data_IF_682998611824
#
_entry.id   IF_682998611824
#
_cell.length_a   1.000
_cell.length_b   1.000
_cell.length_c   1.000
_cell.angle_alpha   90.00
_cell.angle_beta   90.00
_cell.angle_gamma   90.00
#
_symmetry.space_group_name_H-M   'P 1'
#
loop_
_entity.id
_entity.type
_entity.pdbx_description
1 polymer ?
#
# COMPACT_ATOMS: atom_id res chain seq x y z
N UNK A 1 9.57 -9.12 18.49
CA UNK A 1 9.21 -7.87 18.10
C UNK A 1 8.81 -7.06 19.38
N UNK A 2 8.62 -5.88 20.08
CA UNK A 2 8.41 -5.54 21.08
C UNK A 2 7.13 -4.07 20.75
N UNK A 3 6.41 -3.88 21.83
CA UNK A 3 5.33 -2.79 21.29
C UNK A 3 5.47 -1.49 22.62
N UNK A 4 5.50 -0.63 22.82
CA UNK A 4 4.70 -0.07 23.72
C UNK A 4 3.65 0.71 23.08
N UNK A 5 2.25 0.99 24.65
CA UNK A 5 1.31 1.15 24.03
C UNK A 5 0.92 2.20 25.21
N UNK A 6 0.23 3.53 24.92
CA UNK A 6 -0.77 4.46 25.53
C UNK A 6 -1.71 5.34 25.06
N UNK A 7 -2.84 5.38 26.17
CA UNK A 7 -4.22 6.08 25.84
C UNK A 7 -3.55 7.64 25.80
N UNK A 8 -3.98 8.58 24.70
CA UNK A 8 -3.61 9.74 24.83
C UNK A 8 -5.64 10.28 24.57
N UNK A 9 -5.77 11.85 25.11
CA UNK A 9 -7.11 12.79 24.68
C UNK A 9 -6.96 13.13 23.12
N UNK A 10 -7.86 13.06 22.37
CA UNK A 10 -7.78 13.16 20.70
C UNK A 10 -7.20 14.61 20.49
N UNK A 11 -7.43 15.35 21.78
CA UNK A 11 -6.71 17.23 21.42
C UNK A 11 -5.31 16.91 21.44
N UNK A 12 -4.55 15.79 21.94
CA UNK A 12 -2.75 15.54 22.20
C UNK A 12 -2.30 14.89 20.95
N UNK A 13 -3.46 14.94 19.63
CA UNK A 13 -2.37 14.24 18.35
C UNK A 13 -1.85 14.60 17.97
N UNK A 14 -1.58 15.83 17.51
CA UNK A 14 -0.58 16.63 17.02
C UNK A 14 0.48 16.67 17.60
N UNK A 15 0.62 16.93 18.96
CA UNK A 15 1.59 17.08 19.79
C UNK A 15 2.52 15.29 20.08
N UNK A 16 2.00 14.43 20.05
CA UNK A 16 2.48 12.91 20.10
C UNK A 16 2.61 12.54 18.47
N UNK A 17 2.01 13.28 17.50
CA UNK A 17 3.05 13.09 16.15
C UNK A 17 4.15 13.43 16.60
N UNK A 18 4.20 14.94 16.81
CA UNK A 18 5.72 15.40 16.70
C UNK A 18 6.98 14.30 17.55
N UNK A 19 6.49 14.32 18.77
CA UNK A 19 7.15 13.29 19.70
C UNK A 19 7.62 12.00 19.15
N UNK A 20 6.73 11.40 18.39
CA UNK A 20 6.86 10.03 17.52
C UNK A 20 7.87 10.03 16.44
N UNK A 21 8.24 11.11 15.81
CA UNK A 21 8.91 11.67 14.36
C UNK A 21 9.51 10.92 13.74
N UNK A 22 10.89 10.15 15.37
CA UNK A 22 11.97 9.90 15.10
C UNK A 22 11.93 8.16 15.13
N UNK A 23 10.20 7.69 15.37
CA UNK A 23 9.84 5.98 15.68
C UNK A 23 9.44 5.96 14.04
N UNK A 24 10.05 5.48 13.18
CA UNK A 24 8.72 4.80 11.80
C UNK A 24 7.96 3.87 11.62
N UNK A 25 8.00 3.57 12.72
CA UNK A 25 7.09 2.14 13.30
C UNK A 25 5.41 2.66 14.33
N UNK A 26 5.69 3.76 14.70
CA UNK A 26 4.52 4.48 15.51
C UNK A 26 3.26 4.28 14.90
N UNK A 27 2.22 4.33 15.65
CA UNK A 27 1.33 4.55 15.10
C UNK A 27 -0.11 4.96 16.07
N UNK A 28 -0.73 5.87 15.22
CA UNK A 28 -1.84 6.88 16.18
C UNK A 28 -3.38 6.38 15.56
N UNK A 29 -4.23 5.55 16.35
CA UNK A 29 -5.41 4.59 16.26
C UNK A 29 -6.58 5.68 16.80
N UNK A 30 -8.05 5.74 16.23
CA UNK A 30 -8.96 6.24 17.03
C UNK A 30 -9.82 5.07 17.44
N UNK A 31 -9.90 5.10 18.45
CA UNK A 31 -10.64 4.08 19.35
C UNK A 31 -12.15 4.01 19.33
N UNK A 32 -12.87 3.04 18.93
CA UNK A 32 -14.38 3.33 18.28
C UNK A 32 -14.70 3.95 19.56
N UNK A 33 -15.57 4.89 19.45
CA UNK A 33 -16.82 5.53 20.50
C UNK A 33 -16.11 6.12 21.40
N UNK A 34 -14.70 6.42 21.87
CA UNK A 34 -13.63 7.25 22.76
C UNK A 34 -13.62 8.24 22.36
N UNK A 35 -13.74 9.98 23.09
CA UNK A 35 -12.74 10.83 22.83
C UNK A 35 -10.93 10.65 22.93
N UNK A 36 -10.42 9.45 23.12
CA UNK A 36 -9.28 8.85 23.06
C UNK A 36 -8.33 8.04 21.73
N UNK A 37 -6.81 8.07 21.65
CA UNK A 37 -6.44 7.62 20.54
C UNK A 37 -5.46 6.68 21.36
N UNK A 38 -5.22 5.78 20.69
CA UNK A 38 -4.52 4.76 21.59
C UNK A 38 -2.95 5.23 20.62
N UNK A 39 -1.99 5.22 21.32
CA UNK A 39 -0.76 5.74 20.72
C UNK A 39 0.29 3.69 20.73
N UNK A 40 0.80 3.53 19.57
CA UNK A 40 1.60 2.33 19.72
C UNK A 40 2.70 2.51 19.26
N UNK A 41 3.70 2.04 19.64
CA UNK A 41 4.90 2.81 18.65
C UNK A 41 5.60 0.64 18.74
N UNK A 42 6.31 -0.19 17.62
CA UNK A 42 6.70 -1.29 17.55
C UNK A 42 8.70 -0.70 17.39
N UNK A 43 8.99 -1.93 18.13
CA UNK A 43 10.60 -1.81 18.17
C UNK A 43 10.89 -3.46 17.92
N UNK A 44 12.52 -3.71 17.28
CA UNK A 44 12.66 -5.30 17.43
C UNK A 44 13.58 -5.71 18.57
N UNK A 45 14.10 -4.39 19.37
CA UNK A 45 14.20 -4.51 20.84
C UNK A 45 13.46 -3.55 21.79
N UNK A 46 13.56 -3.92 22.85
CA UNK A 46 12.52 -3.18 23.77
C UNK A 46 13.54 -1.49 24.39
N UNK A 47 14.91 -1.63 23.89
CA UNK A 47 15.45 -0.63 24.23
C UNK A 47 14.99 0.94 24.39
N UNK A 48 14.18 1.22 23.18
CA UNK A 48 13.74 2.62 22.70
C UNK A 48 12.19 2.89 23.64
N UNK A 49 11.97 1.22 23.31
CA UNK A 49 10.70 1.58 24.23
C UNK A 49 10.49 1.58 25.38
N UNK A 50 11.18 0.99 26.42
CA UNK A 50 11.43 1.45 27.54
C UNK A 50 11.45 2.91 28.11
N UNK A 51 12.73 3.04 27.12
CA UNK A 51 12.70 5.06 27.19
C UNK A 51 11.26 6.05 26.87
N UNK A 52 10.61 5.23 26.50
CA UNK A 52 9.23 6.08 25.97
C UNK A 52 8.73 5.52 27.33
N UNK A 53 8.53 4.46 27.60
CA UNK A 53 7.93 3.87 28.90
C UNK A 53 8.48 4.54 30.55
N UNK A 54 9.59 4.69 30.56
CA UNK A 54 10.02 5.51 31.49
C UNK A 54 9.79 7.22 31.49
N UNK A 55 9.48 7.59 30.19
CA UNK A 55 9.28 9.12 30.36
C UNK A 55 7.95 9.10 29.93
N UNK A 56 7.11 8.40 29.95
CA UNK A 56 5.60 8.91 29.27
C UNK A 56 4.38 7.83 30.14
N UNK A 57 5.08 6.76 30.83
CA UNK A 57 3.95 5.69 31.33
C UNK A 57 3.54 4.83 29.94
N UNK A 58 2.15 4.36 30.02
CA UNK A 58 1.85 3.01 29.10
C UNK A 58 2.03 2.04 29.78
N UNK A 59 2.25 0.72 28.90
CA UNK A 59 3.01 -0.83 28.78
C UNK A 59 3.46 -1.03 27.73
N UNK A 60 4.54 -1.74 28.17
CA UNK A 60 5.42 -2.11 27.32
C UNK A 60 5.59 -4.00 27.03
N UNK A 61 5.30 -4.59 26.24
CA UNK A 61 5.07 -6.09 25.93
C UNK A 61 5.82 -6.35 25.52
N UNK A 62 5.96 -7.61 25.14
CA UNK A 62 6.57 -8.35 23.84
C UNK A 62 5.40 -8.97 22.93
N UNK A 63 5.41 -8.73 21.37
CA UNK A 63 4.11 -8.74 20.61
C UNK A 63 4.65 -10.45 20.14
N UNK A 64 3.73 -10.89 20.42
CA UNK A 64 3.28 -12.68 20.33
C UNK A 64 2.48 -12.07 18.37
N UNK A 65 3.47 -12.99 17.59
CA UNK A 65 2.89 -13.09 16.38
C UNK A 65 1.78 -12.79 15.49
N UNK A 66 1.00 -13.89 16.90
CA UNK A 66 -0.61 -14.08 17.15
C UNK A 66 -1.52 -13.00 17.08
N UNK A 67 -0.85 -11.96 17.60
CA UNK A 67 -1.46 -10.75 18.69
C UNK A 67 -1.50 -9.95 17.41
N UNK A 68 -0.64 -9.47 16.80
CA UNK A 68 -0.34 -8.89 15.75
C UNK A 68 -1.15 -8.71 14.55
N UNK A 69 -1.07 -10.39 14.18
CA UNK A 69 -2.07 -10.26 13.37
C UNK A 69 -4.24 -10.06 13.54
N UNK A 70 -4.41 -10.62 14.52
CA UNK A 70 -5.70 -10.37 15.40
C UNK A 70 -6.00 -8.86 15.16
N UNK A 71 -5.07 -8.14 15.32
CA UNK A 71 -5.18 -6.77 16.11
C UNK A 71 -5.37 -6.16 14.47
N UNK A 72 -5.04 -6.70 13.85
CA UNK A 72 -5.15 -5.86 12.10
C UNK A 72 -6.25 -6.07 11.62
N UNK A 73 -7.16 -7.68 11.61
CA UNK A 73 -8.28 -8.00 10.25
C UNK A 73 -8.82 -8.43 12.15
N UNK A 74 -10.05 -7.86 12.19
CA UNK A 74 -11.56 -8.36 12.98
C UNK A 74 -12.20 -9.03 12.69
N UNK A 75 -12.20 -10.49 13.04
CA UNK A 75 -12.81 -11.37 12.51
C UNK A 75 -14.23 -11.47 11.56
N UNK A 76 -14.72 -10.30 11.32
CA UNK A 76 -15.34 -9.76 10.45
C UNK A 76 -14.85 -8.41 9.50
N UNK A 77 -13.89 -8.29 9.16
CA UNK A 77 -14.21 -7.49 8.06
C UNK A 77 -14.77 -7.31 6.47
N UNK A 78 -15.19 -6.02 6.59
CA UNK A 78 -16.46 -6.70 5.24
C UNK A 78 -15.35 -6.55 3.77
N UNK A 79 -15.78 -7.36 2.81
CA UNK A 79 -14.91 -7.65 1.56
C UNK A 79 -14.90 -6.05 1.24
N UNK A 80 -13.95 -5.46 0.44
CA UNK A 80 -13.80 -4.23 0.27
C UNK A 80 -14.23 -4.25 -1.70
N UNK A 81 -14.78 -3.70 -2.01
CA UNK A 81 -15.44 -3.55 -3.12
C UNK A 81 -14.82 -2.78 -4.28
N UNK A 82 -14.28 -2.74 -5.47
CA UNK A 82 -13.43 -2.01 -5.92
C UNK A 82 -13.91 -1.77 -7.74
N UNK A 83 -15.15 -0.48 -7.33
CA UNK A 83 -15.49 -0.48 -8.74
C UNK A 83 -16.43 -1.83 -8.89
N UNK A 84 -16.56 -2.53 -10.34
CA UNK A 84 -17.38 -3.07 -10.65
C UNK A 84 -16.55 -4.76 -11.36
N UNK A 85 -15.85 -4.33 -10.68
CA UNK A 85 -14.36 -5.18 -11.13
C UNK A 85 -13.74 -6.05 -10.01
N UNK A 86 -13.63 -5.69 -8.73
CA UNK A 86 -12.61 -6.27 -8.24
C UNK A 86 -13.31 -6.41 -6.61
N UNK A 87 -13.09 -7.55 -5.92
CA UNK A 87 -13.55 -7.46 -4.80
C UNK A 87 -12.16 -8.06 -3.71
N UNK A 88 -12.12 -7.93 -2.68
CA UNK A 88 -10.83 -8.04 -2.30
C UNK A 88 -11.40 -8.67 -0.47
N UNK A 89 -10.95 -9.48 0.06
CA UNK A 89 -11.16 -10.27 1.15
C UNK A 89 -10.28 -10.54 1.77
N UNK A 90 -10.39 -9.95 3.61
CA UNK A 90 -9.31 -10.46 3.64
C UNK A 90 -9.35 -11.58 4.72
N UNK A 91 -10.19 -12.51 4.63
CA UNK A 91 -10.51 -13.97 4.46
C UNK A 91 -10.14 -14.99 3.67
N UNK A 92 -9.51 -15.44 3.92
CA UNK A 92 -8.95 -16.90 2.48
C UNK A 92 -9.36 -18.18 2.75
N UNK A 93 -10.17 -18.59 3.50
CA UNK A 93 -10.93 -19.26 3.48
C UNK A 93 -11.67 -19.95 1.77
N UNK A 94 -11.85 -21.10 1.44
CA UNK A 94 -12.31 -21.22 0.32
C UNK A 94 -13.89 -21.31 0.69
N UNK A 95 -14.43 -21.51 1.81
CA UNK A 95 -15.91 -21.15 2.03
C UNK A 95 -16.33 -19.69 1.46
N UNK A 96 -15.20 -18.68 2.06
CA UNK A 96 -15.57 -17.28 2.09
C UNK A 96 -15.19 -16.81 0.63
N UNK A 97 -14.75 -17.22 -0.22
CA UNK A 97 -13.74 -17.29 -1.49
C UNK A 97 -15.29 -17.54 -2.29
N UNK A 98 -15.60 -18.77 -2.55
CA UNK A 98 -16.73 -19.05 -3.42
C UNK A 98 -18.32 -18.49 -2.73
N UNK A 99 -18.64 -17.80 -1.78
CA UNK A 99 -19.55 -17.19 -1.13
C UNK A 99 -19.66 -15.98 -2.15
N UNK A 100 -18.07 -15.03 -2.05
CA UNK A 100 -18.11 -13.52 -2.49
C UNK A 100 -18.31 -14.26 -4.29
N UNK A 101 -17.82 -14.91 -4.99
CA UNK A 101 -17.96 -15.19 -6.04
C UNK A 101 -19.69 -15.56 -6.23
N UNK A 102 -20.47 -16.00 -5.70
CA UNK A 102 -21.94 -16.34 -5.95
C UNK A 102 -22.35 -15.30 -5.56
N UNK A 103 -22.00 -13.94 -4.82
CA UNK A 103 -22.57 -12.85 -4.45
C UNK A 103 -22.28 -11.70 -5.55
N UNK A 104 -21.36 -12.17 -5.96
CA UNK A 104 -20.79 -10.38 -7.10
C UNK A 104 -20.01 -11.01 -8.16
N UNK A 105 -21.23 -12.00 -9.00
CA UNK A 105 -20.81 -12.48 -10.38
C UNK A 105 -20.39 -11.83 -11.24
N UNK A 106 -19.40 -12.03 -11.99
CA UNK A 106 -18.62 -11.16 -13.31
C UNK A 106 -17.13 -10.31 -12.46
N UNK A 107 -17.26 -10.76 -11.21
CA UNK A 107 -16.29 -9.67 -10.43
C UNK A 107 -14.71 -10.68 -10.08
N UNK A 108 -13.69 -10.04 -10.09
CA UNK A 108 -12.72 -11.04 -9.72
C UNK A 108 -12.65 -10.83 -8.03
N UNK A 109 -12.88 -11.93 -7.51
CA UNK A 109 -12.16 -12.27 -5.97
C UNK A 109 -10.74 -12.44 -6.01
N UNK A 110 -10.37 -11.74 -4.89
CA UNK A 110 -8.87 -11.99 -4.49
C UNK A 110 -8.87 -11.92 -2.69
N UNK A 111 -8.27 -12.53 -2.35
CA UNK A 111 -7.89 -12.86 -0.89
C UNK A 111 -6.20 -12.31 -0.47
N UNK A 112 -6.71 -11.65 0.60
CA UNK A 112 -5.28 -11.00 1.04
C UNK A 112 -5.94 -10.16 2.05
N UNK A 113 -5.68 -11.39 3.33
CA UNK A 113 -5.23 -11.85 5.05
C UNK A 113 -4.33 -11.29 5.81
N UNK A 114 -4.67 -10.55 6.74
CA UNK A 114 -3.85 -9.32 7.25
C UNK A 114 -2.48 -10.71 7.96
N UNK A 115 -1.17 -9.71 6.93
CA UNK A 115 -0.01 -10.46 7.39
C UNK A 115 0.95 -9.45 7.97
N UNK A 116 2.41 -9.24 7.81
CA UNK A 116 3.65 -8.40 8.33
C UNK A 116 3.63 -7.41 7.21
N UNK A 117 3.25 -7.62 5.91
CA UNK A 117 3.42 -6.51 5.28
C UNK A 117 2.05 -5.27 4.75
N UNK A 118 2.47 -4.52 4.15
CA UNK A 118 1.79 -3.09 3.79
C UNK A 118 0.49 -3.23 3.12
N UNK A 119 -0.18 -3.59 2.80
CA UNK A 119 -1.32 -2.96 2.24
C UNK A 119 -2.75 -4.31 1.70
N UNK A 120 -3.31 -4.49 2.29
CA UNK A 120 -4.57 -5.42 2.71
C UNK A 120 -5.65 -5.35 1.95
N UNK A 121 -5.79 -4.37 1.18
CA UNK A 121 -6.30 -3.06 0.33
C UNK A 121 -7.40 -2.28 1.13
N UNK A 122 -7.78 -2.27 2.55
CA UNK A 122 -8.28 -1.94 3.63
C UNK A 122 -8.10 -0.54 3.79
N UNK A 123 -6.47 -0.20 3.56
CA UNK A 123 -6.12 1.04 4.15
C UNK A 123 -6.56 2.07 2.60
N UNK A 124 -6.74 3.29 3.14
CA UNK A 124 -7.32 4.34 2.14
C UNK A 124 -6.57 4.70 0.79
N UNK A 125 -5.65 4.23 1.00
CA UNK A 125 -4.36 4.79 -0.04
C UNK A 125 -4.48 3.36 -1.14
N UNK A 126 -4.31 2.29 -0.33
CA UNK A 126 -4.43 1.05 -1.28
C UNK A 126 -5.69 0.88 -2.15
N UNK A 127 -6.56 1.04 -1.59
CA UNK A 127 -8.45 1.12 -2.08
C UNK A 127 -8.49 2.30 -3.28
N UNK A 128 -7.32 3.25 -3.15
CA UNK A 128 -7.74 4.79 -4.15
C UNK A 128 -6.92 4.02 -5.48
N UNK A 129 -5.92 3.55 -5.01
CA UNK A 129 -5.11 2.81 -5.72
C UNK A 129 -5.21 1.89 -6.61
N UNK A 130 -5.94 0.75 -6.25
CA UNK A 130 -6.93 -0.05 -7.01
C UNK A 130 -8.10 0.58 -7.98
N UNK A 131 -9.16 1.53 -7.34
CA UNK A 131 -9.55 2.62 -8.21
C UNK A 131 -9.51 3.25 -9.83
N UNK A 132 -8.00 3.83 -9.02
CA UNK A 132 -7.56 4.13 -10.10
C UNK A 132 -6.63 3.41 -11.12
N UNK A 133 -6.29 1.60 -10.65
CA UNK A 133 -5.96 1.10 -11.40
C UNK A 133 -6.62 0.47 -12.36
N UNK A 134 -8.28 0.37 -11.81
CA UNK A 134 -9.48 -0.16 -12.44
C UNK A 134 -9.83 0.74 -14.00
N UNK A 135 -9.85 1.95 -13.01
CA UNK A 135 -9.99 2.48 -14.20
C UNK A 135 -9.52 3.33 -15.17
N UNK A 136 -8.03 2.87 -15.09
CA UNK A 136 -6.76 2.52 -16.46
C UNK A 136 -7.24 1.78 -16.98
N UNK A 137 -7.11 0.33 -16.65
CA UNK A 137 -6.76 -0.63 -17.07
C UNK A 137 -7.91 -0.92 -18.20
N UNK A 138 -9.64 -0.35 -17.80
CA UNK A 138 -10.38 0.06 -18.86
C UNK A 138 -10.08 0.13 -20.37
N UNK A 139 -9.21 1.60 -20.44
CA UNK A 139 -8.78 2.24 -21.52
C UNK A 139 -7.84 1.43 -22.06
N UNK A 140 -7.38 0.25 -21.94
CA UNK A 140 -6.48 -0.36 -22.27
C UNK A 140 -7.21 -1.78 -23.11
N UNK A 141 -6.22 -2.53 -23.85
CA UNK A 141 -6.55 -3.45 -24.94
C UNK A 141 -5.97 -4.69 -23.94
N UNK A 142 -6.94 -5.48 -23.06
CA UNK A 142 -6.15 -6.62 -22.86
C UNK A 142 -5.66 -7.48 -23.13
N UNK A 143 -4.28 -7.97 -22.64
CA UNK A 143 -2.81 -8.59 -23.11
C UNK A 143 -1.90 -7.92 -23.94
N UNK A 144 -2.23 -6.38 -23.92
CA UNK A 144 -1.52 -4.72 -24.64
C UNK A 144 -0.87 -4.14 -23.83
N UNK A 145 -0.57 -4.29 -22.49
CA UNK A 145 -0.37 -3.18 -21.52
C UNK A 145 0.52 -4.24 -20.51
N UNK A 146 1.93 -3.36 -19.90
CA UNK A 146 2.29 -4.32 -18.41
C UNK A 146 2.61 -2.81 -17.83
N UNK A 147 2.26 -3.57 -15.95
CA UNK A 147 2.59 -2.64 -14.85
C UNK A 147 3.68 -3.26 -14.21
N UNK A 148 4.46 -2.11 -13.59
CA UNK A 148 5.66 -2.09 -12.38
C UNK A 148 4.47 -1.87 -11.63
N UNK A 149 4.55 -2.44 -10.02
CA UNK A 149 4.25 -2.21 -8.73
C UNK A 149 5.67 -1.96 -7.44
N UNK A 150 5.98 -0.71 -7.53
CA UNK A 150 7.20 -0.01 -7.04
C UNK A 150 6.26 -0.21 -5.53
N UNK A 151 7.37 -1.01 -4.67
CA UNK A 151 7.45 -0.62 -3.03
C UNK A 151 5.54 -2.07 -2.85
N UNK A 152 5.96 -3.06 -3.61
CA UNK A 152 4.78 -3.68 -3.77
C UNK A 152 3.94 -3.75 -2.47
N UNK A 153 4.55 -4.32 -0.95
CA UNK A 153 4.26 -4.57 -0.21
C UNK A 153 3.22 -5.82 0.35
N UNK A 154 2.11 -6.10 -0.13
CA UNK A 154 1.38 -7.64 -0.24
C UNK A 154 0.95 -8.01 -1.56
N UNK A 155 2.05 -7.33 -2.34
CA UNK A 155 1.52 -7.59 -4.06
C UNK A 155 0.19 -7.68 -4.07
N UNK A 156 -0.78 -6.46 -3.91
CA UNK A 156 -1.94 -6.61 -3.98
C UNK A 156 -2.64 -5.76 -5.13
N UNK A 157 -1.47 -4.82 -5.34
CA UNK A 157 -1.86 -4.29 -6.71
C UNK A 157 -1.50 -4.19 -8.02
N UNK A 158 0.02 -5.02 -7.97
CA UNK A 158 0.49 -6.05 -8.54
C UNK A 158 -0.36 -6.82 -9.34
N UNK A 159 -0.83 -7.61 -8.72
CA UNK A 159 -1.93 -8.66 -8.81
C UNK A 159 -3.11 -8.79 -8.80
N UNK A 160 -3.57 -7.13 -8.70
CA UNK A 160 -4.83 -7.06 -9.22
C UNK A 160 -4.48 -6.44 -10.48
N UNK A 161 -3.26 -5.99 -11.30
CA UNK A 161 -3.37 -5.23 -12.27
C UNK A 161 -3.33 -6.59 -13.42
N UNK A 162 -2.60 -7.77 -13.07
CA UNK A 162 -2.52 -9.03 -13.96
C UNK A 162 -3.98 -9.51 -14.02
N UNK A 163 -5.19 -9.65 -13.14
CA UNK A 163 -6.22 -10.09 -13.20
C UNK A 163 -7.14 -9.40 -13.99
N UNK A 164 -6.61 -8.09 -14.02
CA UNK A 164 -7.62 -7.18 -14.59
C UNK A 164 -7.02 -6.89 -16.57
N UNK A 165 -5.98 -7.98 -16.92
CA UNK A 165 -5.73 -7.75 -17.86
C UNK A 165 -4.45 -7.23 -18.28
N UNK A 166 -3.59 -7.09 -17.78
CA UNK A 166 -2.16 -6.73 -18.26
C UNK A 166 -1.55 -8.43 -18.46
N UNK A 167 -0.59 -7.47 -19.54
CA UNK A 167 0.09 -9.04 -20.76
C UNK A 167 1.39 -9.40 -19.54
N UNK A 168 2.09 -8.43 -18.53
CA UNK A 168 3.00 -8.75 -17.79
C UNK A 168 3.15 -7.58 -16.66
N UNK A 169 3.88 -7.85 -15.61
CA UNK A 169 3.88 -7.13 -14.25
C UNK A 169 5.26 -7.23 -13.34
N UNK A 170 5.65 -6.35 -12.71
CA UNK A 170 6.86 -6.63 -12.23
C UNK A 170 6.42 -6.04 -10.78
N UNK A 171 6.34 -6.89 -9.71
CA UNK A 171 6.74 -6.07 -8.42
C UNK A 171 8.05 -6.62 -7.60
N UNK A 172 8.18 -5.22 -6.74
CA UNK A 172 9.14 -5.32 -6.15
C UNK A 172 8.97 -4.30 -4.42
N UNK A 173 10.10 -4.73 -3.93
CA UNK A 173 10.53 -4.16 -3.13
C UNK A 173 11.41 -4.11 -1.81
N UNK A 174 11.70 -3.09 -1.20
CA UNK A 174 13.04 -3.05 -0.29
C UNK A 174 12.51 -4.24 0.18
N UNK A 175 12.04 -4.33 1.36
CA UNK A 175 11.75 -5.12 2.47
C UNK A 175 11.79 -6.53 1.78
N UNK A 176 12.67 -7.64 2.01
CA UNK A 176 12.33 -8.86 1.49
C UNK A 176 11.10 -9.76 2.64
N UNK A 177 10.48 -9.59 3.69
CA UNK A 177 9.68 -9.64 4.26
C UNK A 177 7.99 -9.72 3.92
N UNK A 178 8.05 -8.12 2.82
CA UNK A 178 7.30 -7.71 2.35
C UNK A 178 7.16 -8.83 0.87
N UNK A 179 8.42 -9.01 0.32
CA UNK A 179 8.62 -10.22 -1.17
C UNK A 179 7.82 -11.16 -0.37
N UNK A 180 8.54 -11.69 0.63
CA UNK A 180 7.61 -13.20 0.79
C UNK A 180 6.46 -13.28 1.25
N UNK A 181 5.93 -12.04 1.84
CA UNK A 181 4.01 -11.99 1.30
C UNK A 181 3.51 -11.97 0.25
N UNK A 182 4.28 -11.30 -0.58
CA UNK A 182 3.39 -11.09 -2.09
C UNK A 182 3.47 -12.50 -2.46
N UNK A 183 4.75 -13.16 -2.51
CA UNK A 183 4.77 -14.29 -3.15
C UNK A 183 3.66 -15.28 -2.50
N UNK A 184 3.62 -15.46 -1.29
CA UNK A 184 2.47 -16.30 -0.69
C UNK A 184 0.83 -15.47 -1.20
N UNK A 185 0.70 -14.64 -1.21
CA UNK A 185 -0.43 -13.70 -1.73
C UNK A 185 -0.60 -14.09 -3.04
N UNK A 186 0.30 -14.37 -4.74
CA UNK A 186 0.48 -14.37 -5.23
C UNK A 186 -0.06 -16.27 -5.22
N UNK A 187 0.56 -16.96 -4.64
CA UNK A 187 0.16 -18.75 -5.13
C UNK A 187 -1.48 -18.63 -4.35
N UNK A 188 -1.71 -18.05 -3.25
CA UNK A 188 -3.35 -18.20 -2.44
C UNK A 188 -3.87 -18.00 -3.57
N UNK A 189 -4.04 -17.15 -4.54
CA UNK A 189 -4.39 -16.36 -5.65
C UNK A 189 -4.40 -17.15 -6.84
N UNK A 190 -4.09 -18.04 -6.93
CA UNK A 190 -3.76 -19.31 -8.11
C UNK A 190 -2.71 -18.38 -9.15
N UNK A 191 -1.65 -18.00 -8.75
CA UNK A 191 -0.38 -17.35 -9.37
C UNK A 191 -0.96 -16.55 -10.83
N UNK A 192 0.38 -15.93 -11.13
CA UNK A 192 0.39 -15.70 -12.25
C UNK A 192 1.73 -15.79 -13.07
N UNK A 193 1.89 -16.58 -14.11
CA UNK A 193 3.23 -16.81 -14.92
C UNK A 193 3.69 -15.58 -14.85
N UNK A 194 3.00 -14.46 -15.48
CA UNK A 194 3.86 -13.52 -16.58
C UNK A 194 3.93 -12.20 -15.23
N UNK A 195 4.14 -12.49 -14.26
CA UNK A 195 4.24 -11.61 -12.55
C UNK A 195 6.09 -12.01 -11.88
N UNK A 196 6.54 -10.91 -12.51
CA UNK A 196 8.04 -11.27 -11.93
C UNK A 196 8.10 -10.54 -10.38
N UNK A 197 8.02 -11.13 -9.21
CA UNK A 197 8.18 -10.51 -7.86
C UNK A 197 9.78 -10.91 -7.08
N UNK A 198 10.34 -9.72 -6.71
CA UNK A 198 11.57 -9.83 -6.18
C UNK A 198 12.06 -8.53 -5.21
N UNK A 199 12.79 -8.91 -4.84
CA UNK A 199 13.45 -7.95 -4.11
C UNK A 199 14.19 -6.45 -4.49
N UNK A 200 13.63 -5.46 -4.53
CA UNK A 200 14.67 -4.12 -4.64
C UNK A 200 14.44 -2.63 -4.18
N UNK A 201 15.11 -2.05 -4.46
CA UNK A 201 15.70 -0.07 -4.11
C UNK A 201 14.86 0.09 -5.27
N UNK A 202 13.97 1.34 -4.81
CA UNK A 202 13.35 2.11 -5.67
C UNK A 202 13.95 2.89 -6.38
N UNK A 203 15.14 3.57 -5.90
CA UNK A 203 16.38 4.23 -5.68
C UNK A 203 17.15 4.17 -6.70
N UNK A 204 17.80 2.10 -7.11
CA UNK A 204 18.24 1.79 -7.75
C UNK A 204 18.12 1.04 -9.05
N UNK A 205 16.78 0.35 -8.93
CA UNK A 205 16.71 -0.57 -9.70
C UNK A 205 15.86 -0.01 -10.84
N UNK A 206 15.88 -0.33 -12.51
CA UNK A 206 15.40 0.11 -13.54
C UNK A 206 14.76 -1.11 -14.39
N UNK A 207 13.74 -1.54 -14.83
CA UNK A 207 13.40 -2.28 -16.00
C UNK A 207 14.38 -2.37 -17.21
N UNK A 208 14.76 -3.32 -17.79
CA UNK A 208 14.84 -3.65 -19.13
C UNK A 208 13.66 -2.48 -19.82
N UNK A 209 14.19 -1.87 -21.45
CA UNK A 209 12.96 -1.49 -22.48
C UNK A 209 11.96 -1.73 -22.53
N UNK A 210 12.15 -2.90 -23.14
CA UNK A 210 10.51 -4.02 -22.78
C UNK A 210 9.81 -4.03 -21.75
N UNK A 211 10.63 -4.03 -20.84
CA UNK A 211 10.16 -4.26 -19.48
C UNK A 211 9.11 -3.25 -19.09
N UNK A 212 9.38 -1.89 -19.67
CA UNK A 212 9.03 -0.38 -18.81
C UNK A 212 6.94 -0.72 -19.14
N UNK A 213 6.72 0.11 -18.12
CA UNK A 213 5.20 -0.06 -17.64
C UNK A 213 4.28 0.88 -18.57
N UNK A 214 3.12 0.49 -18.84
CA UNK A 214 1.93 1.68 -19.18
C UNK A 214 0.97 2.03 -18.06
N UNK A 215 1.57 1.01 -16.81
CA UNK A 215 0.94 1.61 -15.45
C UNK A 215 2.07 1.19 -14.46
N UNK A 216 2.17 2.25 -13.98
CA UNK A 216 3.50 2.21 -12.83
C UNK A 216 2.17 2.96 -11.50
N UNK A 217 2.81 1.76 -10.87
CA UNK A 217 1.92 2.02 -9.10
C UNK A 217 3.21 2.38 -8.32
N UNK A 218 2.88 3.48 -7.40
CA UNK A 218 4.13 3.52 -6.25
C UNK A 218 3.19 3.84 -5.22
N UNK A 219 2.76 3.32 -4.46
CA UNK A 219 2.48 3.85 -2.47
C UNK A 219 3.47 3.46 -1.68
N UNK A 220 3.77 4.85 -1.88
CA UNK A 220 5.14 5.24 -1.05
C UNK A 220 4.94 6.53 -0.17
N UNK A 221 6.21 6.60 0.84
CA UNK A 221 6.03 7.75 2.07
C UNK A 221 6.11 8.91 0.78
N UNK A 222 5.79 10.22 0.81
CA UNK A 222 6.32 11.50 0.56
C UNK A 222 7.62 11.31 0.31
N UNK A 223 8.01 11.43 0.93
CA UNK A 223 9.93 11.68 1.05
C UNK A 223 10.54 10.87 -0.11
N UNK A 224 10.16 9.96 0.04
CA UNK A 224 10.61 8.51 -0.52
C UNK A 224 10.06 8.89 -2.37
N UNK A 225 8.55 9.21 -2.83
CA UNK A 225 8.61 9.61 -3.77
C UNK A 225 8.92 10.22 -4.45
N UNK A 226 9.47 11.45 -3.67
CA UNK A 226 9.93 12.75 -4.16
C UNK A 226 11.35 12.47 -4.63
N UNK A 227 12.42 11.94 -3.94
CA UNK A 227 13.37 11.41 -4.42
C UNK A 227 13.38 10.50 -5.81
N UNK A 228 12.41 9.67 -5.53
CA UNK A 228 11.74 8.27 -6.98
C UNK A 228 11.64 8.79 -8.34
N UNK A 229 11.01 10.05 -8.32
CA UNK A 229 10.25 10.86 -9.50
C UNK A 229 11.10 9.83 -10.38
N UNK A 230 12.57 10.69 -10.72
CA UNK A 230 14.06 10.34 -11.52
C UNK A 230 13.29 8.75 -11.87
N UNK A 231 13.88 7.91 -10.96
CA UNK A 231 13.60 6.65 -11.50
C UNK A 231 12.35 6.16 -11.87
N UNK A 232 11.52 6.50 -11.18
CA UNK A 232 9.60 5.73 -11.46
C UNK A 232 10.06 6.84 -13.77
N UNK A 233 9.90 7.65 -13.56
CA UNK A 233 9.74 8.32 -14.72
C UNK A 233 10.44 7.26 -15.87
N UNK A 234 12.03 6.54 -15.41
CA UNK A 234 12.55 5.94 -16.67
C UNK A 234 12.02 4.58 -16.48
N UNK A 235 11.13 3.68 -15.82
CA UNK A 235 10.22 2.72 -16.09
C UNK A 235 8.79 3.23 -16.61
N UNK A 236 8.47 4.02 -17.52
CA UNK A 236 7.60 4.02 -18.20
C UNK A 236 7.56 4.01 -18.78
N UNK A 237 6.85 3.19 -19.87
CA UNK A 237 6.89 2.68 -21.68
C UNK A 237 6.76 3.97 -22.34
N UNK A 238 5.81 4.91 -22.46
CA UNK A 238 5.60 5.90 -23.51
C UNK A 238 4.90 7.35 -22.62
N UNK A 239 5.11 8.33 -23.32
CA UNK A 239 4.81 9.62 -22.93
C UNK A 239 2.90 9.25 -22.28
N UNK A 240 2.11 8.50 -22.86
CA UNK A 240 0.62 8.43 -22.45
C UNK A 240 0.88 7.82 -21.32
N UNK A 241 1.99 6.94 -20.77
CA UNK A 241 1.83 5.64 -19.75
C UNK A 241 1.57 6.53 -18.10
N UNK A 242 1.00 6.25 -17.49
CA UNK A 242 0.68 6.31 -16.46
C UNK A 242 1.50 6.45 -15.38
N UNK A 243 1.74 7.17 -13.78
CA UNK A 243 2.15 6.67 -12.51
C UNK A 243 0.95 7.27 -11.71
N UNK A 244 0.78 6.40 -10.89
CA UNK A 244 -0.28 6.36 -9.62
C UNK A 244 0.66 6.51 -8.33
N UNK A 245 0.47 7.57 -7.45
CA UNK A 245 1.30 7.52 -6.52
C UNK A 245 0.18 7.46 -5.54
N UNK A 246 0.33 7.39 -4.18
CA UNK A 246 0.13 7.41 -3.37
C UNK A 246 0.73 7.84 -2.01
N UNK A 247 -0.07 7.04 -0.79
CA UNK A 247 0.93 7.02 0.75
C UNK A 247 1.50 8.14 1.01
N UNK A 248 1.06 9.59 0.25
CA UNK A 248 1.05 10.82 0.59
C UNK A 248 -0.10 11.99 1.52
N UNK A 249 0.23 12.17 2.90
CA UNK A 249 -0.37 12.97 3.45
C UNK A 249 -0.79 14.48 3.08
N UNK A 250 -1.84 15.02 3.32
CA UNK A 250 -2.76 16.19 3.00
C UNK A 250 -1.69 17.26 3.16
N UNK A 251 -0.62 17.78 4.05
CA UNK A 251 0.16 18.81 4.21
C UNK A 251 0.82 18.41 3.54
N UNK A 252 1.61 17.37 2.89
CA UNK A 252 2.71 17.16 1.86
C UNK A 252 2.51 17.12 0.56
N UNK A 253 1.12 17.23 0.06
CA UNK A 253 0.31 16.60 -1.44
C UNK A 253 1.38 17.80 -2.16
N UNK A 254 1.19 19.05 -1.65
CA UNK A 254 1.91 20.14 -2.87
C UNK A 254 3.04 19.99 -2.63
N UNK A 255 4.07 19.65 -2.12
CA UNK A 255 5.57 19.83 -2.01
C UNK A 255 5.54 18.28 -3.12
N UNK A 256 5.44 17.39 -2.61
CA UNK A 256 5.20 15.88 -3.59
C UNK A 256 5.11 16.35 -4.85
N UNK A 257 4.03 17.06 -5.05
CA UNK A 257 3.18 18.00 -6.62
C UNK A 257 4.60 18.49 -7.57
N UNK A 258 4.66 19.44 -6.40
CA UNK A 258 6.04 20.43 -7.22
C UNK A 258 7.38 19.44 -7.27
N UNK A 259 7.56 18.24 -6.12
CA UNK A 259 8.79 17.35 -7.11
C UNK A 259 8.57 16.72 -8.27
N UNK A 260 7.16 16.43 -8.45
CA UNK A 260 7.15 15.56 -9.75
C UNK A 260 6.60 16.20 -10.92
N UNK A 261 6.34 17.25 -10.59
CA UNK A 261 6.68 18.45 -11.80
C UNK A 261 7.80 19.27 -12.22
N UNK A 262 8.92 19.13 -10.56
CA UNK A 262 10.42 19.32 -11.27
C UNK A 262 11.11 18.26 -12.26
N UNK A 263 10.73 16.98 -12.30
CA UNK A 263 11.08 15.61 -12.67
C UNK A 263 10.07 15.41 -14.05
N UNK A 264 9.35 16.64 -14.63
CA UNK A 264 8.54 16.42 -15.78
C UNK A 264 6.86 15.29 -15.79
N UNK A 265 6.50 15.44 -14.70
CA UNK A 265 5.30 14.83 -14.49
C UNK A 265 4.47 16.11 -14.51
N UNK A 266 3.06 15.74 -15.18
CA UNK A 266 1.88 16.87 -14.98
C UNK A 266 0.90 15.90 -14.23
N UNK A 267 -0.12 16.77 -13.37
CA UNK A 267 -1.27 15.84 -12.62
C UNK A 267 -2.09 15.81 -13.47
N UNK A 268 -2.93 14.53 -13.97
CA UNK A 268 -4.50 14.20 -14.07
C UNK A 268 -5.58 13.84 -13.75
N UNK A 269 -5.29 14.07 -12.22
CA UNK A 269 -6.43 13.55 -11.93
C UNK A 269 -5.20 13.44 -9.83
N UNK A 270 -6.38 13.82 -8.84
CA UNK A 270 -6.19 13.90 -7.39
C UNK A 270 -7.49 13.19 -6.71
N UNK A 271 -6.83 12.38 -5.72
CA UNK A 271 -8.00 12.25 -5.05
C UNK A 271 -7.44 12.06 -3.65
N UNK A 272 -8.72 12.62 -2.70
CA UNK A 272 -8.06 12.82 -1.35
C UNK A 272 -8.94 11.83 -0.24
N UNK A 273 -9.15 10.78 0.34
CA UNK A 273 -9.72 9.97 1.26
C UNK A 273 -8.99 10.06 2.44
N UNK A 274 -9.86 10.62 3.09
CA UNK A 274 -9.20 11.10 4.74
C UNK A 274 -8.01 11.98 5.18
N UNK A 275 -7.44 11.72 5.46
CA UNK A 275 -5.56 12.36 5.54
C UNK A 275 -4.64 12.47 4.46
N UNK A 276 -4.91 11.10 3.39
CA UNK A 276 -4.41 10.64 2.51
C UNK A 276 -4.90 11.41 0.96
N UNK A 277 -3.97 11.31 -0.26
CA UNK A 277 -3.70 11.73 -0.94
C UNK A 277 -3.13 10.78 -2.39
N UNK A 278 -3.93 10.37 -3.12
CA UNK A 278 -3.37 9.48 -4.41
C UNK A 278 -3.34 10.63 -5.11
N UNK A 279 -2.21 10.69 -6.37
CA UNK A 279 -2.43 11.06 -7.66
C UNK A 279 -2.18 10.50 -8.89
N UNK A 280 -2.85 10.82 -10.06
CA UNK A 280 -2.25 10.33 -11.18
C UNK A 280 -1.75 11.00 -12.08
N UNK A 281 -0.26 10.83 -12.27
CA UNK A 281 0.36 12.29 -13.42
C UNK A 281 0.93 11.20 -15.23
N UNK A 282 1.02 11.62 -15.49
CA UNK A 282 1.62 11.56 -16.54
C UNK A 282 2.71 12.65 -17.26
N UNK A 283 3.77 11.83 -17.68
CA UNK A 283 4.98 12.40 -18.42
C UNK A 283 4.48 13.68 -19.30
N UNK A 284 4.97 15.30 -19.18
CA UNK A 284 4.82 16.17 -20.04
C UNK A 284 5.20 15.68 -21.22
N UNK A 285 4.84 15.87 -22.21
CA UNK A 285 4.54 16.48 -23.93
C UNK A 285 6.22 17.43 -23.70
#
# INVERSE_FOLDING_TARGET
>A
MWVWKKHIAAEHEEEWQERLAEFPWAVISALPHAKRLLVEVYDEAPGKLLALYSCYGGDCSPVEEKDWVAATAPENTPPLIIRDRLVISADASEAKINELQARYPGRIVLSFPAERAFGTGNHATTSTCLRMLCDEAKKLAPGQWRLIDAGCGTGVLGLAGMRLGAQSGICYDFDPIAVEVAERNLQRNGGAENLRLFQADVFEWSPKPEEKAHILLANLFSTVLQRAFPRLKACLAEPESVLIVSGILREQAEETLAAANRHGFELLRRVTAGKWVTMKLRQRS
#
